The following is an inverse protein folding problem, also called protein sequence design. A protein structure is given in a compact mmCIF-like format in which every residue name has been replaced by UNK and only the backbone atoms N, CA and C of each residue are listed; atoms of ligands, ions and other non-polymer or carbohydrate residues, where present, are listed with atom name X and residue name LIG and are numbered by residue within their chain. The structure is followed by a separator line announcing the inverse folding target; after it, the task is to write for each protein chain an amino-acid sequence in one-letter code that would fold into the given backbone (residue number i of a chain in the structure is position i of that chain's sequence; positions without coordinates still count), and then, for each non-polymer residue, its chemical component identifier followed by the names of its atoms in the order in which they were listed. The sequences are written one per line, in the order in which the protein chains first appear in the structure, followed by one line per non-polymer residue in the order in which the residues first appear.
data_IF_345655298407
#
_entry.id   IF_345655298407
#
_cell.length_a   1.000
_cell.length_b   1.000
_cell.length_c   1.000
_cell.angle_alpha   90.00
_cell.angle_beta   90.00
_cell.angle_gamma   90.00
#
_symmetry.space_group_name_H-M   'P 1'
#
loop_
_entity.id
_entity.type
_entity.pdbx_description
1 polymer ?
#
# COMPACT_ATOMS: atom_id res chain seq x y z
N UNK A 1 -2.04 -8.22 -4.85
CA UNK A 1 -1.77 -6.93 -4.73
C UNK A 1 -0.76 -6.78 -3.45
N UNK A 2 -0.04 -5.85 -3.38
CA UNK A 2 0.78 -4.91 -2.16
C UNK A 2 -0.57 -3.43 -2.40
N UNK A 3 -0.83 -3.56 -0.59
CA UNK A 3 -1.46 -2.13 -0.72
C UNK A 3 -1.05 -1.26 0.00
N UNK A 4 -0.77 0.12 0.42
CA UNK A 4 -0.12 0.90 0.41
C UNK A 4 -1.10 1.98 1.16
N UNK A 5 -1.06 2.45 2.45
CA UNK A 5 -1.34 3.80 2.59
C UNK A 5 -0.43 4.62 3.49
N UNK A 6 -0.70 6.21 2.72
CA UNK A 6 0.01 7.12 3.58
C UNK A 6 -0.41 8.17 4.23
N UNK A 7 -0.65 8.55 5.54
CA UNK A 7 -1.21 9.57 6.21
C UNK A 7 -0.97 11.00 5.84
N UNK A 8 -1.26 11.74 4.82
CA UNK A 8 -1.01 13.10 4.27
C UNK A 8 -1.48 14.32 5.25
N UNK A 9 -2.57 14.01 6.07
CA UNK A 9 -3.42 14.97 7.09
C UNK A 9 -3.41 14.48 8.19
N UNK A 10 -2.66 15.70 9.14
CA UNK A 10 -2.86 15.21 10.40
C UNK A 10 -1.79 14.64 10.75
N UNK A 11 -1.26 14.48 12.38
CA UNK A 11 0.27 14.20 12.45
C UNK A 11 0.36 12.92 12.77
N UNK A 12 -0.86 12.24 13.31
CA UNK A 12 -0.97 10.47 13.94
C UNK A 12 -2.81 10.66 13.17
N UNK A 13 -2.55 9.01 13.29
CA UNK A 13 -3.80 8.43 12.93
C UNK A 13 -3.85 7.14 13.29
N UNK A 14 -4.79 6.72 14.00
CA UNK A 14 -4.78 5.01 14.70
C UNK A 14 -5.99 4.71 14.49
N UNK A 15 -5.81 3.39 13.74
CA UNK A 15 -7.38 2.97 13.16
C UNK A 15 -6.91 1.23 13.17
N UNK A 16 -8.17 0.68 13.71
CA UNK A 16 -8.30 -0.65 14.02
C UNK A 16 -6.71 -1.40 14.47
N UNK A 17 -6.04 -0.60 15.41
CA UNK A 17 -4.93 -1.00 16.49
C UNK A 17 -3.94 -1.02 15.33
N UNK A 18 -3.67 0.01 14.15
CA UNK A 18 -2.62 0.26 13.05
C UNK A 18 -2.29 1.83 13.58
N UNK A 19 -1.24 1.99 13.75
CA UNK A 19 -0.84 3.86 13.28
C UNK A 19 -0.33 4.30 12.68
N UNK A 20 -1.02 5.27 11.90
CA UNK A 20 -0.31 5.91 10.65
C UNK A 20 0.43 7.11 11.09
N UNK A 21 1.57 7.50 10.54
CA UNK A 21 1.83 8.63 10.95
C UNK A 21 2.03 9.57 9.75
N UNK A 22 2.14 10.74 10.18
CA UNK A 22 2.01 12.15 8.94
C UNK A 22 3.46 11.67 8.18
N UNK A 23 3.32 11.71 6.38
CA UNK A 23 4.01 11.26 5.69
C UNK A 23 5.13 10.16 5.60
N UNK A 24 4.10 9.12 6.57
CA UNK A 24 4.77 7.50 6.79
C UNK A 24 4.00 6.67 6.00
N UNK A 25 4.48 5.83 4.86
CA UNK A 25 3.69 5.33 3.96
C UNK A 25 3.77 3.39 4.92
N UNK A 26 2.79 3.00 4.98
CA UNK A 26 2.59 1.33 5.70
C UNK A 26 2.11 0.88 4.39
N UNK A 27 2.44 -1.04 4.66
CA UNK A 27 1.63 -1.71 4.14
C UNK A 27 0.54 -2.21 4.50
N UNK A 28 -0.78 -2.47 3.90
CA UNK A 28 -2.34 -2.29 4.65
C UNK A 28 -2.86 -3.38 4.13
N UNK A 29 -3.68 -4.20 4.42
CA UNK A 29 -4.65 -5.71 3.62
C UNK A 29 -5.66 -4.71 2.99
N UNK A 30 -6.11 -5.53 2.31
CA UNK A 30 -7.35 -4.96 1.29
C UNK A 30 -8.28 -4.47 1.94
N UNK A 31 -8.73 -5.19 2.93
CA UNK A 31 -9.76 -4.48 3.57
C UNK A 31 -9.52 -3.35 4.30
N UNK A 32 -8.37 -2.85 4.89
CA UNK A 32 -7.80 -1.66 5.62
C UNK A 32 -7.70 -0.58 4.16
N UNK A 33 -7.40 -0.63 3.43
CA UNK A 33 -7.22 -0.13 1.85
C UNK A 33 -8.81 0.31 1.68
N UNK A 34 -9.49 -0.50 0.83
CA UNK A 34 -10.72 -0.41 1.13
C UNK A 34 -11.53 0.41 2.05
N UNK A 35 -11.07 0.52 3.66
CA UNK A 35 -11.93 1.26 4.07
C UNK A 35 -11.01 2.58 4.04
N UNK A 36 -9.75 2.53 4.13
CA UNK A 36 -9.19 4.12 3.86
C UNK A 36 -9.12 4.91 2.65
N UNK A 37 -9.41 3.87 1.67
CA UNK A 37 -9.86 4.64 0.47
C UNK A 37 -11.31 5.45 0.42
N UNK A 38 -12.18 5.54 1.25
CA UNK A 38 -13.20 6.37 1.86
C UNK A 38 -12.83 7.39 2.08
N UNK A 39 -11.68 7.69 2.67
CA UNK A 39 -10.78 8.85 3.41
C UNK A 39 -9.87 9.31 2.83
N UNK A 40 -9.55 9.44 1.30
CA UNK A 40 -8.65 10.32 0.62
C UNK A 40 -8.23 10.91 1.14
N UNK A 41 -9.01 12.25 1.73
CA UNK A 41 -8.94 13.55 2.53
C UNK A 41 -7.37 13.50 3.53
N UNK A 42 -7.67 12.62 3.72
CA UNK A 42 -6.87 12.15 5.22
C UNK A 42 -5.58 11.26 4.63
N UNK A 43 -6.09 10.60 3.64
CA UNK A 43 -4.89 9.00 3.54
C UNK A 43 -4.78 8.92 2.14
N UNK A 44 -3.22 9.05 1.31
CA UNK A 44 -2.87 8.86 0.17
C UNK A 44 -2.68 7.03 0.21
N UNK A 45 -3.58 6.43 -0.94
CA UNK A 45 -3.76 4.84 -0.83
C UNK A 45 -3.46 4.46 -2.37
N UNK A 46 -2.55 3.57 -2.07
CA UNK A 46 -2.02 2.84 -3.51
C UNK A 46 -2.40 1.39 -3.49
N UNK A 47 -2.10 0.97 -4.95
CA UNK A 47 -2.22 -0.63 -5.09
C UNK A 47 -1.08 -0.31 -6.02
N UNK A 48 -0.06 -1.72 -5.84
CA UNK A 48 0.59 -2.36 -6.38
C UNK A 48 0.25 -3.85 -7.00
N UNK A 49 0.49 -3.63 -8.21
CA UNK A 49 0.32 -5.12 -8.60
C UNK A 49 1.26 -5.96 -8.12
N UNK A 50 1.44 -7.50 -7.56
CA UNK A 50 2.40 -8.13 -7.14
C UNK A 50 3.00 -8.26 -8.34
N UNK A 51 4.04 -7.85 -9.09
CA UNK A 51 4.58 -8.12 -10.41
C UNK A 51 5.41 -9.39 -9.89
N UNK A 52 4.77 -10.56 -10.11
CA UNK A 52 5.65 -11.82 -10.34
C UNK A 52 6.95 -11.09 -11.11
N UNK A 53 8.04 -11.61 -10.85
CA UNK A 53 9.27 -11.01 -11.65
C UNK A 53 9.17 -12.80 -12.14
N UNK A 54 8.36 -12.78 -13.16
CA UNK A 54 8.91 -13.70 -14.72
C UNK A 54 10.20 -13.63 -14.87
N UNK A 55 11.25 -14.23 -14.16
CA UNK A 55 12.59 -14.62 -14.67
C UNK A 55 12.38 -14.98 -15.97
N UNK A 56 12.55 -14.27 -16.92
CA UNK A 56 12.67 -15.18 -18.45
C UNK A 56 14.07 -15.66 -18.34
N UNK A 57 14.50 -16.85 -18.48
CA UNK A 57 14.90 -17.78 -17.89
C UNK A 57 15.30 -17.65 -19.75
N UNK A 58 16.28 -17.13 -20.33
CA UNK A 58 16.74 -16.64 -21.58
C UNK A 58 17.15 -18.05 -21.77
N UNK A 59 16.40 -19.12 -22.51
CA UNK A 59 16.91 -20.35 -22.91
C UNK A 59 17.57 -19.93 -24.26
N UNK A 60 18.83 -20.12 -24.14
CA UNK A 60 19.77 -20.24 -25.36
C UNK A 60 20.50 -21.74 -24.81
N UNK A 61 19.78 -22.19 -26.08
CA UNK A 61 21.00 -23.57 -26.35
C UNK A 61 20.28 -23.57 -28.18
N UNK A 62 20.88 -22.89 -29.16
CA UNK A 62 21.71 -23.80 -29.61
C UNK A 62 21.86 -24.05 -30.99
#
# INVERSE_FOLDING_TARGET
MYYFAKLIKGNEYSVKGMTFKCNQEAEVTKSMYEYLKNKKEEFEVRDEPKLHHVSIKKVIEE
#
